data_IF_247009814457
#
_entry.id   IF_247009814457
#
_cell.length_a   1.000
_cell.length_b   1.000
_cell.length_c   1.000
_cell.angle_alpha   90.00
_cell.angle_beta   90.00
_cell.angle_gamma   90.00
#
_symmetry.space_group_name_H-M   'P 1'
#
loop_
_entity.id
_entity.type
_entity.pdbx_description
1 polymer ?
#
# COMPACT_ATOMS: atom_id res chain seq x y z
N UNK A 1 -46.82 10.73 49.94
CA UNK A 1 -45.76 9.84 48.78
C UNK A 1 -46.44 8.56 48.73
N UNK A 2 -47.00 8.50 47.51
CA UNK A 2 -47.25 7.13 47.02
C UNK A 2 -46.31 6.08 46.89
N UNK A 3 -46.38 4.76 47.64
CA UNK A 3 -45.02 3.50 47.01
C UNK A 3 -45.01 3.44 46.03
N UNK A 4 -45.98 3.67 45.22
CA UNK A 4 -45.63 3.29 43.59
C UNK A 4 -44.79 4.30 42.88
N UNK A 5 -44.60 5.84 43.39
CA UNK A 5 -43.90 6.87 42.86
C UNK A 5 -42.42 6.51 43.39
N UNK A 6 -42.37 6.10 44.32
CA UNK A 6 -41.01 5.46 45.18
C UNK A 6 -40.36 4.89 44.42
N UNK A 7 -41.39 3.71 44.04
CA UNK A 7 -40.87 2.56 43.35
C UNK A 7 -40.03 2.76 41.80
N UNK A 8 -41.14 3.44 41.12
CA UNK A 8 -40.37 3.67 39.65
C UNK A 8 -39.49 5.14 39.89
N UNK A 9 -39.52 6.02 40.86
CA UNK A 9 -37.90 6.65 40.94
C UNK A 9 -36.68 5.88 41.13
N UNK A 10 -37.08 4.91 42.17
CA UNK A 10 -35.69 4.25 42.71
C UNK A 10 -35.44 3.01 40.80
N UNK A 11 -36.21 2.52 40.15
CA UNK A 11 -36.26 1.41 39.31
C UNK A 11 -35.36 2.92 38.25
N UNK A 12 -36.13 3.73 37.62
CA UNK A 12 -35.44 4.91 36.81
C UNK A 12 -33.68 5.37 37.61
N UNK A 13 -33.30 5.54 38.54
CA UNK A 13 -31.95 5.72 38.85
C UNK A 13 -31.73 3.99 38.77
N UNK A 14 -31.70 2.95 39.16
CA UNK A 14 -31.02 1.96 38.45
C UNK A 14 -30.63 1.75 36.84
N UNK A 15 -31.33 2.14 36.38
CA UNK A 15 -31.58 2.13 34.93
C UNK A 15 -30.12 2.60 34.77
N UNK A 16 -30.43 3.99 35.31
CA UNK A 16 -29.74 5.38 34.32
C UNK A 16 -28.10 4.67 35.25
N UNK A 17 -28.06 4.04 36.34
CA UNK A 17 -26.94 3.74 37.08
C UNK A 17 -26.21 2.59 36.20
N UNK A 18 -27.09 1.31 35.83
CA UNK A 18 -26.57 0.79 35.10
C UNK A 18 -26.11 1.16 33.84
N UNK A 19 -26.87 2.42 32.63
CA UNK A 19 -26.16 2.75 31.46
C UNK A 19 -24.85 3.37 31.57
N UNK A 20 -24.45 4.60 32.66
CA UNK A 20 -23.62 4.70 33.17
C UNK A 20 -22.12 4.15 33.41
N UNK A 21 -22.57 2.66 33.73
CA UNK A 21 -21.39 1.67 34.34
C UNK A 21 -21.38 1.60 32.56
N UNK A 22 -22.09 1.00 32.39
CA UNK A 22 -22.06 0.43 30.40
C UNK A 22 -21.15 1.02 29.84
N UNK A 23 -21.56 2.67 29.89
CA UNK A 23 -20.55 3.30 29.08
C UNK A 23 -19.28 3.45 29.58
N UNK A 24 -18.74 3.81 30.52
CA UNK A 24 -18.09 3.75 31.15
C UNK A 24 -17.05 2.42 31.67
N UNK A 25 -17.27 1.18 31.03
CA UNK A 25 -17.09 -0.08 30.67
C UNK A 25 -16.51 -0.08 29.15
N UNK A 26 -17.58 0.62 27.97
CA UNK A 26 -17.26 0.47 26.95
C UNK A 26 -15.73 1.40 26.73
N UNK A 27 -15.79 2.50 27.37
CA UNK A 27 -15.11 3.39 27.42
C UNK A 27 -13.38 2.98 27.74
N UNK A 28 -13.94 2.40 28.87
CA UNK A 28 -12.27 1.51 29.49
C UNK A 28 -11.89 0.69 28.29
N UNK A 29 -12.81 0.21 28.01
CA UNK A 29 -12.20 -1.25 26.74
C UNK A 29 -11.50 -0.46 26.01
N UNK A 30 -12.60 0.55 25.40
CA UNK A 30 -12.00 1.66 23.98
C UNK A 30 -10.50 1.42 24.01
N UNK A 31 -10.27 2.47 25.34
CA UNK A 31 -8.67 3.22 26.08
C UNK A 31 -7.95 2.37 26.19
N UNK A 32 -8.56 0.90 26.74
CA UNK A 32 -7.39 0.28 26.64
C UNK A 32 -7.40 -0.62 25.58
N UNK A 33 -8.27 -0.95 24.63
CA UNK A 33 -7.55 -1.52 23.37
C UNK A 33 -7.14 -0.13 22.63
N UNK A 34 -6.53 1.36 22.72
CA UNK A 34 -6.18 2.32 21.92
C UNK A 34 -5.19 2.13 22.71
N UNK A 35 -4.56 2.15 23.80
CA UNK A 35 -3.09 1.74 24.42
C UNK A 35 -2.46 0.70 24.40
N UNK A 36 -3.16 -0.50 23.98
CA UNK A 36 -2.92 -2.07 23.83
C UNK A 36 -2.25 -2.09 22.06
N UNK A 37 -2.70 -0.69 21.29
CA UNK A 37 -3.02 -0.81 20.25
C UNK A 37 -1.59 0.30 19.60
N UNK A 38 -0.69 1.09 20.67
CA UNK A 38 0.64 1.90 20.57
C UNK A 38 1.92 1.02 20.06
N UNK A 39 1.80 -0.65 20.91
CA UNK A 39 3.11 -1.21 20.62
C UNK A 39 3.22 -2.31 19.96
N UNK A 40 2.62 -2.21 18.57
CA UNK A 40 2.45 -3.46 17.80
C UNK A 40 3.51 -3.56 17.01
N UNK A 41 4.28 -2.55 16.24
CA UNK A 41 5.42 -2.23 15.50
C UNK A 41 6.58 -3.44 15.30
N UNK A 42 6.88 -4.18 14.72
CA UNK A 42 8.02 -4.93 14.79
C UNK A 42 8.52 -4.93 13.88
N UNK A 43 10.06 -3.89 14.72
CA UNK A 43 11.13 -3.51 13.51
C UNK A 43 11.87 -5.24 13.75
N UNK A 44 11.70 -5.60 11.83
CA UNK A 44 12.14 -6.62 11.16
C UNK A 44 13.98 -6.14 10.89
N UNK A 45 14.48 -5.05 10.86
CA UNK A 45 16.59 -5.17 11.12
C UNK A 45 16.22 -4.50 9.37
N UNK A 46 17.39 -4.16 9.66
CA UNK A 46 18.17 -3.06 8.46
C UNK A 46 17.66 -3.81 7.00
N UNK A 47 17.82 -3.03 6.50
CA UNK A 47 17.63 -3.28 4.56
C UNK A 47 19.09 -3.55 4.39
N UNK A 48 19.59 -4.75 3.97
CA UNK A 48 21.05 -4.89 4.01
C UNK A 48 21.90 -4.47 3.07
N UNK A 49 21.33 -4.19 1.68
CA UNK A 49 22.03 -3.99 0.91
C UNK A 49 22.58 -2.61 0.83
N UNK A 50 23.46 -1.69 0.13
CA UNK A 50 24.22 -0.80 0.32
C UNK A 50 23.43 0.68 -0.86
N UNK A 51 22.96 -0.20 -1.71
CA UNK A 51 22.49 0.03 -2.85
C UNK A 51 20.70 0.23 -3.24
N UNK A 52 20.29 -0.35 -1.85
CA UNK A 52 18.64 0.52 -1.25
C UNK A 52 18.80 1.33 -1.07
N UNK A 53 18.75 2.54 -1.00
CA UNK A 53 19.12 3.65 -0.51
C UNK A 53 18.03 4.75 -0.61
N UNK A 54 16.81 3.88 -1.46
CA UNK A 54 15.75 5.11 -1.84
C UNK A 54 14.95 3.94 -2.18
N UNK A 55 14.30 3.73 -1.28
CA UNK A 55 13.74 2.34 -1.33
C UNK A 55 11.86 3.05 -1.15
N UNK A 56 11.26 3.21 -2.60
CA UNK A 56 9.96 4.11 -2.83
C UNK A 56 9.07 3.23 -3.04
N UNK A 57 9.10 1.72 -3.44
CA UNK A 57 7.91 0.59 -3.05
C UNK A 57 8.32 -0.72 -2.54
N UNK A 58 7.23 -1.10 -2.71
CA UNK A 58 7.42 -2.87 -1.79
C UNK A 58 6.30 -3.45 -2.25
N UNK A 59 6.65 -4.94 -2.14
CA UNK A 59 5.57 -5.91 -1.88
C UNK A 59 5.65 -7.13 -1.93
N UNK A 60 5.04 -7.80 -1.12
CA UNK A 60 4.74 -9.55 -0.94
C UNK A 60 4.45 -10.21 -1.70
N UNK A 61 5.46 -11.33 -2.10
CA UNK A 61 5.65 -12.02 -3.15
C UNK A 61 4.71 -13.19 -2.90
N UNK A 62 3.64 -13.70 -3.51
CA UNK A 62 2.94 -14.54 -3.61
C UNK A 62 3.64 -15.94 -3.99
N UNK A 63 4.32 -15.96 -4.72
CA UNK A 63 5.07 -17.05 -5.54
C UNK A 63 6.40 -17.49 -4.44
N UNK A 64 6.83 -16.47 -3.81
CA UNK A 64 8.35 -17.07 -3.26
C UNK A 64 7.80 -16.96 -1.57
N UNK A 65 7.83 -17.87 -0.72
CA UNK A 65 7.21 -17.60 0.90
C UNK A 65 8.02 -16.63 1.36
N UNK A 66 8.08 -15.53 1.74
CA UNK A 66 8.52 -14.81 2.83
C UNK A 66 9.70 -13.82 2.19
N UNK A 67 9.61 -13.81 1.07
CA UNK A 67 9.87 -12.80 -0.26
C UNK A 67 8.98 -11.26 -0.13
N UNK A 68 10.12 -10.45 -0.03
CA UNK A 68 9.47 -9.21 -0.48
C UNK A 68 10.20 -8.27 -1.99
N UNK A 69 9.85 -7.80 -2.82
CA UNK A 69 10.03 -7.52 -3.55
C UNK A 69 10.10 -5.32 -4.04
N UNK A 70 11.41 -4.99 -3.92
CA UNK A 70 11.48 -3.31 -3.88
C UNK A 70 12.38 -3.36 -4.62
N UNK A 71 12.19 -1.94 -5.30
CA UNK A 71 13.40 -1.06 -5.73
C UNK A 71 13.71 0.65 -5.24
N UNK A 72 14.59 1.28 -5.88
CA UNK A 72 14.64 2.39 -5.66
C UNK A 72 14.11 3.46 -6.85
N UNK A 73 13.91 4.77 -5.94
CA UNK A 73 13.54 6.14 -7.28
C UNK A 73 14.08 6.01 -7.74
N UNK A 74 14.01 7.13 -8.83
CA UNK A 74 14.75 8.14 -10.07
C UNK A 74 16.06 7.76 -9.93
N UNK A 75 16.51 7.58 -10.85
CA UNK A 75 18.00 7.74 -11.29
C UNK A 75 18.80 6.63 -10.58
N UNK A 76 18.40 5.43 -10.45
CA UNK A 76 18.74 4.30 -9.84
C UNK A 76 18.62 3.44 -10.68
N UNK A 77 19.80 2.29 -11.12
CA UNK A 77 19.60 0.96 -11.64
C UNK A 77 18.37 0.73 -11.70
N UNK A 78 17.69 0.24 -13.29
CA UNK A 78 16.31 -0.37 -13.32
C UNK A 78 17.05 -2.27 -12.88
N UNK A 79 16.24 -2.17 -11.31
CA UNK A 79 16.39 -3.52 -10.74
C UNK A 79 15.54 -3.70 -9.81
N UNK A 80 15.06 -4.83 -9.44
CA UNK A 80 14.53 -5.16 -8.20
C UNK A 80 15.64 -5.42 -7.55
N UNK A 81 15.16 -5.26 -6.13
CA UNK A 81 15.79 -6.39 -4.96
C UNK A 81 14.55 -7.18 -4.43
N UNK A 82 15.10 -8.31 -4.68
CA UNK A 82 13.84 -9.53 -3.72
C UNK A 82 15.10 -9.60 -1.69
N UNK A 83 14.28 -8.94 -0.99
CA UNK A 83 14.53 -9.18 0.35
C UNK A 83 13.47 -10.54 1.30
N UNK A 84 14.36 -10.90 2.22
CA UNK A 84 13.69 -11.89 3.16
C UNK A 84 12.61 -11.04 4.11
N UNK A 85 12.00 -11.51 4.58
CA UNK A 85 11.33 -10.87 5.82
C UNK A 85 11.94 -10.08 6.95
N UNK A 86 13.27 -10.14 6.98
CA UNK A 86 13.98 -9.63 7.85
C UNK A 86 14.61 -8.54 7.38
N UNK A 87 14.77 -8.07 6.45
CA UNK A 87 15.37 -7.10 5.36
C UNK A 87 16.36 -7.63 4.65
N UNK A 88 17.09 -9.13 4.74
CA UNK A 88 18.23 -9.07 4.32
C UNK A 88 17.93 -9.73 2.50
N UNK A 89 18.91 -9.41 1.82
CA UNK A 89 19.22 -9.41 1.04
C UNK A 89 19.60 -10.88 -0.08
N UNK A 90 18.22 -11.37 -0.42
CA UNK A 90 18.18 -12.32 -1.59
C UNK A 90 18.77 -12.38 -2.81
N UNK A 91 18.60 -11.10 -3.43
CA UNK A 91 19.41 -10.78 -4.95
C UNK A 91 18.89 -10.02 -5.48
N UNK A 92 19.23 -9.55 -6.86
CA UNK A 92 19.05 -8.54 -7.44
C UNK A 92 18.69 -8.87 -9.13
N UNK A 93 17.42 -8.26 -9.12
CA UNK A 93 17.14 -8.81 -10.34
C UNK A 93 16.95 -7.75 -11.85
N UNK A 94 17.59 -7.34 -12.52
CA UNK A 94 17.83 -6.35 -13.78
C UNK A 94 17.06 -6.55 -14.67
N UNK A 95 15.95 -5.57 -15.16
CA UNK A 95 14.61 -5.74 -16.24
C UNK A 95 15.44 -4.85 -17.18
N UNK A 96 15.51 -5.57 -18.00
CA UNK A 96 16.04 -5.62 -19.92
C UNK A 96 15.30 -4.62 -20.43
N UNK A 97 15.97 -3.49 -21.34
CA UNK A 97 15.25 -2.79 -22.26
C UNK A 97 14.10 -1.83 -21.86
N UNK A 98 14.29 -1.52 -20.49
CA UNK A 98 13.44 -0.25 -19.73
C UNK A 98 15.24 0.60 -19.18
N UNK A 99 14.80 1.60 -18.76
CA UNK A 99 15.39 2.59 -18.03
C UNK A 99 14.28 2.63 -16.42
N UNK A 100 15.17 3.27 -15.15
CA UNK A 100 14.31 3.87 -14.26
C UNK A 100 14.84 5.54 -14.56
N UNK A 101 13.54 5.90 -14.84
CA UNK A 101 13.15 7.41 -15.25
C UNK A 101 12.88 7.80 -14.10
N UNK A 102 11.76 7.35 -13.87
CA UNK A 102 11.33 8.00 -12.22
C UNK A 102 10.05 6.80 -11.34
N UNK A 103 10.95 5.94 -11.03
CA UNK A 103 9.69 4.61 -10.60
C UNK A 103 9.69 4.90 -9.63
N UNK A 104 8.54 4.50 -9.09
CA UNK A 104 7.59 5.02 -7.65
C UNK A 104 6.75 4.18 -6.46
N UNK A 105 6.37 3.45 -7.35
CA UNK A 105 5.63 2.21 -7.28
C UNK A 105 5.81 0.59 -7.78
N UNK A 106 5.78 -0.20 -6.83
CA UNK A 106 5.73 -1.45 -7.18
C UNK A 106 4.30 -2.41 -6.52
N UNK A 107 3.59 -2.95 -7.56
CA UNK A 107 2.41 -3.54 -7.35
C UNK A 107 2.77 -5.58 -7.64
N UNK A 108 1.96 -6.36 -6.80
CA UNK A 108 1.75 -7.57 -7.25
C UNK A 108 0.13 -7.91 -7.85
N UNK A 109 -0.06 -8.66 -8.65
CA UNK A 109 -1.58 -9.23 -8.84
C UNK A 109 -1.60 -9.89 -10.06
N UNK A 110 -2.81 -10.03 -10.46
CA UNK A 110 -2.96 -10.84 -11.92
C UNK A 110 -2.57 -10.28 -13.12
N UNK A 111 -2.02 -10.86 -14.25
CA UNK A 111 -2.33 -10.41 -15.52
C UNK A 111 -2.78 -11.09 -16.63
N UNK A 112 -2.23 -11.08 -17.82
CA UNK A 112 -2.81 -11.79 -19.08
C UNK A 112 -3.33 -13.25 -18.90
N UNK A 113 -1.95 -13.87 -17.97
CA UNK A 113 -2.22 -15.39 -18.30
C UNK A 113 -2.98 -15.46 -16.81
N UNK A 114 -3.89 -16.33 -16.91
CA UNK A 114 -4.42 -16.82 -15.85
C UNK A 114 -3.51 -17.95 -14.70
N UNK A 115 -4.61 -17.67 -13.85
CA UNK A 115 -3.18 -18.32 -12.82
C UNK A 115 -2.06 -17.86 -12.62
N UNK A 116 -1.50 -16.86 -12.63
CA UNK A 116 0.03 -16.01 -12.65
C UNK A 116 -0.33 -14.79 -12.32
N UNK A 117 1.13 -14.30 -11.32
CA UNK A 117 0.74 -13.39 -10.72
C UNK A 117 2.26 -12.86 -11.53
N UNK A 118 1.65 -11.03 -11.73
CA UNK A 118 3.13 -10.51 -12.03
C UNK A 118 3.54 -9.01 -11.28
N UNK A 119 4.62 -8.75 -11.41
CA UNK A 119 4.58 -7.36 -10.91
C UNK A 119 4.61 -6.57 -11.96
N UNK A 120 4.22 -5.24 -11.19
CA UNK A 120 4.13 -4.30 -12.07
C UNK A 120 4.52 -2.61 -11.69
N UNK A 121 5.94 -2.62 -12.20
CA UNK A 121 6.64 -1.29 -11.60
C UNK A 121 6.10 0.11 -12.39
N UNK A 122 5.22 1.21 -11.33
CA UNK A 122 4.92 2.62 -12.23
C UNK A 122 6.49 3.49 -12.83
N UNK A 123 6.42 3.29 -13.65
CA UNK A 123 7.41 4.59 -13.83
C UNK A 123 6.50 5.73 -14.28
N UNK A 124 6.24 6.43 -13.13
CA UNK A 124 4.92 6.98 -13.21
C UNK A 124 5.70 8.69 -12.32
N UNK A 125 6.23 8.81 -12.08
CA UNK A 125 6.96 10.18 -11.23
C UNK A 125 6.92 11.76 -12.32
N UNK A 126 7.19 12.59 -11.80
CA UNK A 126 7.14 13.44 -12.73
C UNK A 126 7.06 14.84 -11.91
N UNK A 127 7.69 14.85 -10.93
CA UNK A 127 7.93 16.12 -10.14
C UNK A 127 7.94 17.40 -10.54
N UNK A 128 8.21 16.92 -11.75
CA UNK A 128 8.51 18.53 -12.30
C UNK A 128 7.69 18.98 -13.52
N UNK A 129 6.58 17.61 -13.77
CA UNK A 129 5.57 18.07 -14.64
C UNK A 129 5.96 18.20 -15.98
N UNK A 130 6.82 16.99 -16.56
CA UNK A 130 7.84 17.01 -17.67
C UNK A 130 7.25 16.48 -18.90
N UNK A 131 7.12 15.12 -18.19
CA UNK A 131 7.10 14.05 -19.15
C UNK A 131 5.03 13.92 -19.87
N UNK A 132 5.10 13.70 -20.16
CA UNK A 132 3.66 13.50 -21.35
C UNK A 132 3.31 12.43 -21.04
N UNK A 133 3.97 11.19 -21.68
CA UNK A 133 3.85 9.32 -21.16
C UNK A 133 4.43 9.38 -20.08
N UNK A 134 3.45 8.43 -19.36
CA UNK A 134 3.84 7.33 -18.34
C UNK A 134 4.40 5.92 -18.78
N UNK A 135 5.04 5.13 -18.03
CA UNK A 135 4.80 3.75 -18.26
C UNK A 135 4.80 3.01 -17.16
N UNK A 136 3.89 1.95 -17.26
CA UNK A 136 3.37 0.54 -16.26
C UNK A 136 4.65 -0.13 -16.71
N UNK A 137 5.77 -1.07 -16.54
CA UNK A 137 6.18 -2.34 -16.86
C UNK A 137 5.57 -3.67 -16.27
N UNK A 138 5.58 -4.38 -17.15
CA UNK A 138 4.41 -5.57 -16.28
C UNK A 138 5.18 -6.71 -16.82
N UNK A 139 5.85 -7.88 -15.98
CA UNK A 139 6.36 -9.10 -16.09
C UNK A 139 5.80 -9.76 -14.80
N UNK A 140 5.71 -11.28 -15.53
CA UNK A 140 5.67 -12.70 -14.45
C UNK A 140 6.73 -12.13 -13.72
N UNK A 141 6.16 -12.60 -11.99
CA UNK A 141 6.66 -12.77 -10.88
C UNK A 141 7.82 -13.70 -10.91
N UNK A 142 9.52 -13.32 -10.65
CA UNK A 142 10.40 -13.76 -10.99
C UNK A 142 10.23 -15.44 -10.32
N UNK A 143 10.63 -16.28 -10.25
CA UNK A 143 10.91 -17.61 -9.25
C UNK A 143 12.28 -17.23 -8.28
N UNK A 144 12.47 -17.19 -7.61
CA UNK A 144 13.68 -16.99 -6.12
C UNK A 144 14.31 -18.17 -6.33
N UNK A 145 15.93 -18.76 -6.23
CA UNK A 145 16.01 -19.27 -5.90
C UNK A 145 17.18 -19.36 -4.99
N UNK A 146 16.72 -19.83 -3.57
CA UNK A 146 17.16 -19.37 -2.03
C UNK A 146 18.63 -19.96 -1.97
N UNK A 147 19.21 -20.72 -2.89
CA UNK A 147 20.40 -21.31 -3.06
C UNK A 147 21.55 -20.25 -3.91
N UNK A 148 20.81 -19.76 -3.96
CA UNK A 148 21.83 -18.34 -5.07
C UNK A 148 22.29 -17.13 -4.46
N UNK A 149 23.68 -17.26 -4.48
CA UNK A 149 24.36 -16.16 -3.30
C UNK A 149 23.91 -14.56 -3.71
N UNK A 150 23.56 -14.04 -2.48
CA UNK A 150 22.87 -12.91 -2.62
C UNK A 150 23.69 -11.53 -3.54
N UNK A 151 24.59 -11.24 -3.45
CA UNK A 151 25.73 -10.87 -3.55
C UNK A 151 26.04 -11.34 -5.63
N UNK A 152 25.67 -12.16 -6.27
CA UNK A 152 26.08 -12.75 -7.56
C UNK A 152 25.93 -11.64 -8.27
N UNK A 153 26.47 -12.26 -9.78
CA UNK A 153 25.63 -11.28 -10.65
C UNK A 153 23.82 -11.29 -10.94
N UNK A 154 23.83 -10.12 -10.70
CA UNK A 154 22.21 -10.42 -10.69
C UNK A 154 21.33 -11.07 -11.58
N UNK A 155 19.84 -11.45 -11.82
CA UNK A 155 19.30 -12.13 -12.63
C UNK A 155 19.15 -10.90 -13.47
N UNK A 156 18.15 -11.04 -14.90
CA UNK A 156 18.02 -10.56 -15.62
C UNK A 156 16.22 -10.87 -16.02
N UNK A 157 15.64 -9.90 -15.95
CA UNK A 157 14.01 -10.23 -16.50
C UNK A 157 14.23 -9.17 -18.08
N UNK A 158 13.44 -10.67 -18.73
CA UNK A 158 13.69 -10.30 -20.38
C UNK A 158 12.28 -9.88 -20.75
N UNK A 159 11.18 -10.99 -20.47
CA UNK A 159 9.89 -10.84 -20.68
C UNK A 159 8.95 -9.62 -20.23
N UNK A 160 9.27 -8.36 -20.31
CA UNK A 160 8.67 -7.22 -20.11
C UNK A 160 8.24 -6.37 -21.01
N UNK A 161 6.14 -6.30 -20.73
CA UNK A 161 5.79 -5.47 -21.35
C UNK A 161 5.44 -3.87 -20.68
N UNK A 162 5.47 -3.41 -21.65
CA UNK A 162 5.32 -1.65 -21.63
C UNK A 162 4.12 -1.20 -21.56
N UNK A 163 3.12 -0.69 -20.90
CA UNK A 163 1.96 -0.24 -20.48
C UNK A 163 2.25 1.38 -21.12
N UNK A 164 1.84 2.19 -21.99
CA UNK A 164 1.84 3.52 -21.84
C UNK A 164 0.74 4.12 -22.04
N UNK A 165 0.96 5.24 -21.02
CA UNK A 165 -0.22 6.18 -20.99
C UNK A 165 -0.29 7.49 -21.01
N UNK A 166 -1.31 8.37 -20.85
CA UNK A 166 -1.50 9.99 -20.41
C UNK A 166 -2.21 10.04 -19.93
N UNK A 167 -2.48 11.53 -18.99
CA UNK A 167 -3.51 11.91 -18.49
C UNK A 167 -4.27 12.78 -19.18
N UNK A 168 -5.85 12.80 -19.51
CA UNK A 168 -6.92 13.33 -20.37
C UNK A 168 -6.54 15.17 -19.15
N UNK A 169 -6.21 14.90 -18.40
CA UNK A 169 -6.24 16.47 -18.03
C UNK A 169 -4.95 17.17 -17.51
N UNK A 170 -4.35 16.83 -17.96
CA UNK A 170 -2.65 17.51 -18.47
C UNK A 170 -1.35 16.23 -17.81
N UNK A 171 -0.43 16.83 -16.92
CA UNK A 171 0.37 16.02 -16.62
C UNK A 171 0.70 16.42 -14.56
N UNK A 172 0.54 14.69 -14.37
CA UNK A 172 0.67 15.01 -13.07
C UNK A 172 2.18 14.28 -12.93
N UNK A 173 2.48 14.44 -11.65
CA UNK A 173 3.46 13.20 -10.49
C UNK A 173 2.07 12.57 -9.98
N UNK A 174 2.55 11.20 -9.62
CA UNK A 174 2.10 9.96 -9.11
C UNK A 174 3.04 8.93 -8.57
N UNK A 175 2.67 8.69 -7.24
CA UNK A 175 3.71 7.66 -6.33
C UNK A 175 2.66 6.47 -5.96
N UNK A 176 1.64 6.42 -6.85
CA UNK A 176 1.01 4.94 -6.19
C UNK A 176 0.60 4.06 -7.36
N UNK A 177 0.63 2.64 -7.33
CA UNK A 177 0.07 2.22 -8.16
C UNK A 177 -0.57 0.64 -7.62
N UNK A 178 -1.66 0.59 -7.81
CA UNK A 178 -2.53 -0.59 -7.38
C UNK A 178 -2.61 -1.49 -8.64
N UNK A 179 -3.23 -2.43 -8.15
CA UNK A 179 -3.44 -3.93 -8.98
C UNK A 179 -4.84 -4.08 -8.45
N UNK A 180 -5.95 -4.21 -8.66
CA UNK A 180 -7.38 -4.87 -8.56
C UNK A 180 -6.96 -6.79 -8.52
N UNK A 181 -7.48 -7.26 -7.85
CA UNK A 181 -6.83 -8.90 -8.29
C UNK A 181 -7.98 -9.24 -8.48
N UNK A 182 -9.35 -8.69 -8.54
CA UNK A 182 -10.54 -9.19 -9.04
C UNK A 182 -10.75 -8.86 -10.13
N UNK A 183 -10.35 -7.51 -10.89
CA UNK A 183 -10.98 -6.97 -12.31
C UNK A 183 -9.85 -6.80 -13.50
N UNK A 184 -8.07 -7.35 -12.96
CA UNK A 184 -7.19 -6.76 -13.38
C UNK A 184 -6.90 -5.38 -14.16
N UNK A 185 -7.69 -4.23 -13.14
CA UNK A 185 -7.81 -3.16 -13.52
C UNK A 185 -6.10 -2.40 -12.75
N UNK A 186 -6.05 -1.58 -13.39
CA UNK A 186 -4.60 -0.97 -12.07
C UNK A 186 -4.92 0.59 -12.58
N UNK A 187 -4.71 1.31 -11.27
CA UNK A 187 -4.99 2.62 -10.73
C UNK A 187 -3.85 3.07 -10.15
N UNK A 188 -3.53 4.31 -10.79
CA UNK A 188 -2.77 5.20 -10.69
C UNK A 188 -3.21 6.73 -9.66
N UNK A 189 -2.79 6.97 -8.82
CA UNK A 189 -2.96 7.73 -7.77
C UNK A 189 -1.47 9.19 -7.53
N UNK A 190 -1.76 10.24 -7.82
CA UNK A 190 -0.95 11.02 -8.00
C UNK A 190 -1.00 11.51 -6.63
N UNK A 191 0.63 12.35 -6.84
CA UNK A 191 0.96 12.87 -5.31
C UNK A 191 0.44 13.92 -4.88
N UNK A 192 0.41 14.83 -5.67
CA UNK A 192 0.51 16.51 -4.87
C UNK A 192 -1.37 17.20 -4.80
N UNK A 193 -1.11 18.42 -3.79
CA UNK A 193 -2.35 18.86 -3.73
C UNK A 193 -3.10 19.00 -2.19
N UNK A 194 -4.41 18.84 -2.07
CA UNK A 194 -4.17 18.76 -0.85
C UNK A 194 -5.49 17.58 -1.19
N UNK A 195 -5.66 17.11 -2.14
CA UNK A 195 -7.07 16.04 -2.96
C UNK A 195 -5.84 15.53 -3.75
N UNK A 196 -5.94 14.32 -4.12
CA UNK A 196 -5.04 13.87 -5.19
C UNK A 196 -5.98 13.32 -6.57
N UNK A 197 -5.76 12.65 -7.72
CA UNK A 197 -6.24 12.32 -8.70
C UNK A 197 -6.36 10.54 -8.55
N UNK A 198 -7.17 10.09 -8.68
CA UNK A 198 -7.13 8.12 -9.10
C UNK A 198 -7.33 8.34 -10.41
N UNK A 199 -6.66 7.55 -11.19
CA UNK A 199 -6.43 7.03 -12.39
C UNK A 199 -6.68 6.04 -13.29
N UNK A 200 -7.90 5.56 -13.79
CA UNK A 200 -8.20 4.22 -13.75
C UNK A 200 -7.50 3.74 -14.96
N UNK A 201 -6.69 2.84 -15.58
CA UNK A 201 -5.89 1.94 -16.43
C UNK A 201 -6.89 0.44 -16.65
N UNK A 202 -7.70 0.71 -17.78
CA UNK A 202 -8.76 -0.19 -17.86
C UNK A 202 -7.95 -1.76 -18.54
N UNK A 203 -8.43 -2.38 -17.73
CA UNK A 203 -8.10 -4.24 -18.40
C UNK A 203 -8.74 -4.66 -19.55
N UNK A 204 -8.68 -5.09 -20.50
CA UNK A 204 -7.23 -5.16 -20.93
C UNK A 204 -6.02 -4.04 -21.09
N UNK A 205 -5.24 -4.15 -20.79
CA UNK A 205 -4.09 -2.91 -21.46
C UNK A 205 -2.85 -3.19 -22.18
N UNK A 206 -3.42 -1.98 -23.27
CA UNK A 206 -2.68 -2.10 -24.40
C UNK A 206 -0.94 -1.92 -23.93
N UNK A 207 -0.47 -3.03 -24.80
CA UNK A 207 1.17 -2.80 -25.05
C UNK A 207 1.63 -2.30 -25.84
N UNK A 208 0.68 -1.38 -26.83
CA UNK A 208 1.01 -1.15 -28.25
C UNK A 208 0.78 0.06 -28.53
N UNK A 209 -0.27 0.55 -27.93
CA UNK A 209 -0.97 1.73 -28.07
C UNK A 209 -0.86 3.05 -26.64
N UNK A 210 -0.73 3.78 -26.85
CA UNK A 210 -0.84 4.75 -25.92
C UNK A 210 -2.11 5.16 -25.07
N UNK A 211 -3.02 4.81 -23.95
CA UNK A 211 -3.90 5.13 -23.61
C UNK A 211 -3.77 6.25 -23.00
N UNK A 212 -5.19 7.07 -23.01
CA UNK A 212 -5.58 8.35 -22.59
C UNK A 212 -6.44 8.02 -20.97
N UNK A 213 -6.39 8.58 -19.59
CA UNK A 213 -6.68 7.94 -18.56
C UNK A 213 -7.23 9.01 -18.36
N UNK A 214 -8.86 8.43 -17.67
CA UNK A 214 -9.54 9.64 -16.85
C UNK A 214 -9.18 9.44 -15.93
N UNK A 215 -9.72 10.41 -15.01
CA UNK A 215 -9.71 10.75 -13.11
C UNK A 215 -11.15 10.04 -13.19
N UNK A 216 -11.09 8.74 -12.40
CA UNK A 216 -12.65 8.03 -11.97
C UNK A 216 -13.22 8.82 -10.28
N UNK A 217 -12.03 9.05 -9.74
CA UNK A 217 -12.46 10.21 -8.44
C UNK A 217 -11.12 10.49 -7.95
N UNK A 218 -11.53 11.60 -6.55
CA UNK A 218 -10.60 12.05 -6.14
C UNK A 218 -10.54 11.33 -4.45
N UNK A 219 -9.17 11.57 -4.34
CA UNK A 219 -9.12 11.62 -2.68
C UNK A 219 -9.14 12.63 -1.71
N UNK A 220 -9.37 13.22 -0.93
CA UNK A 220 -9.05 14.09 -0.05
C UNK A 220 -8.21 14.14 1.25
N UNK A 221 -6.84 13.07 0.42
CA UNK A 221 -5.78 13.35 0.70
C UNK A 221 -4.52 13.37 0.11
N UNK A 222 -3.78 14.23 0.73
CA UNK A 222 -2.21 14.75 0.00
C UNK A 222 -1.15 14.45 0.34
N UNK A 223 -0.37 14.33 -0.69
CA UNK A 223 1.15 13.30 -0.37
C UNK A 223 1.11 11.92 -0.37
N UNK A 224 0.13 11.25 -1.04
CA UNK A 224 0.21 10.15 -1.50
C UNK A 224 1.19 9.44 -1.72
N UNK A 225 2.28 8.36 -1.43
CA UNK A 225 3.66 8.37 -1.74
C UNK A 225 3.58 6.77 -2.14
N UNK A 226 2.68 5.85 -1.73
CA UNK A 226 2.05 4.61 -2.29
C UNK A 226 0.82 3.51 -1.50
N UNK A 227 0.69 2.80 -1.87
CA UNK A 227 -0.53 1.87 -1.20
C UNK A 227 -0.34 0.25 -1.90
N UNK A 228 -1.44 -0.30 -1.53
CA UNK A 228 -1.50 -1.58 -2.28
C UNK A 228 -2.71 -2.38 -1.53
N UNK A 229 -3.04 -3.34 -2.54
CA UNK A 229 -4.59 -4.26 -2.83
C UNK A 229 -4.34 -5.41 -2.19
N UNK A 230 -4.87 -5.76 -0.63
CA UNK A 230 -4.67 -7.49 -0.68
C UNK A 230 -5.22 -8.08 -1.39
N UNK A 231 -4.83 -9.35 -1.40
CA UNK A 231 -4.71 -9.92 -2.28
C UNK A 231 -6.02 -11.02 -2.77
N UNK A 232 -7.29 -10.82 -1.58
CA UNK A 232 -8.41 -10.80 -1.70
C UNK A 232 -9.26 -9.74 -2.58
N UNK A 233 -8.81 -8.62 -2.95
CA UNK A 233 -9.23 -7.69 -2.88
C UNK A 233 -10.09 -6.71 -2.01
N UNK A 234 -10.62 -7.08 -1.03
CA UNK A 234 -11.52 -6.34 -0.34
C UNK A 234 -10.66 -5.29 0.59
N UNK A 235 -9.64 -5.00 0.75
CA UNK A 235 -8.95 -4.01 1.66
C UNK A 235 -7.88 -3.32 0.65
N UNK A 236 -7.44 -1.96 1.15
CA UNK A 236 -6.55 -1.06 0.71
C UNK A 236 -6.10 -0.36 1.43
N UNK A 237 -4.59 0.13 1.06
CA UNK A 237 -3.53 0.83 1.95
C UNK A 237 -3.55 1.97 0.90
N UNK A 238 -3.38 3.18 1.44
CA UNK A 238 -3.31 4.28 0.83
C UNK A 238 -1.92 4.86 2.03
N UNK A 239 -0.99 5.06 1.53
CA UNK A 239 0.33 6.06 2.32
C UNK A 239 0.29 7.46 1.70
N UNK A 240 0.74 8.27 2.82
CA UNK A 240 1.47 8.92 2.86
C UNK A 240 2.57 9.49 3.54
N UNK A 241 3.84 10.65 4.04
CA UNK A 241 4.62 10.50 4.81
C UNK A 241 4.46 10.82 6.04
N UNK A 242 2.90 11.07 6.63
CA UNK A 242 2.64 10.81 8.02
C UNK A 242 1.32 9.93 8.49
N UNK A 243 0.92 9.07 7.73
CA UNK A 243 -0.31 8.30 7.54
C UNK A 243 -0.43 7.41 6.85
N UNK A 244 -0.91 6.42 7.27
CA UNK A 244 -1.63 5.17 6.39
C UNK A 244 -3.08 4.93 6.71
N UNK A 245 -3.67 5.17 5.63
CA UNK A 245 -5.03 4.93 5.26
C UNK A 245 -5.65 3.69 4.96
N UNK A 246 -6.43 2.96 5.64
CA UNK A 246 -7.46 1.62 5.29
C UNK A 246 -8.73 1.67 4.58
N UNK A 247 -9.13 1.54 3.70
CA UNK A 247 -10.11 1.49 2.84
C UNK A 247 -11.22 -0.08 2.52
N UNK A 248 -12.02 0.20 3.38
CA UNK A 248 -12.71 -1.57 2.95
C UNK A 248 -13.39 -1.51 1.75
N UNK A 249 -13.62 -2.14 1.30
CA UNK A 249 -13.83 -3.05 0.17
C UNK A 249 -14.99 -3.66 -0.20
N UNK A 250 -16.40 -3.38 -0.95
CA UNK A 250 -17.25 -4.40 -1.38
C UNK A 250 -16.95 -4.82 -2.89
N UNK A 251 -16.66 -5.86 -2.91
CA UNK A 251 -15.85 -6.60 -3.99
C UNK A 251 -16.75 -6.51 -4.96
N UNK A 252 -18.36 -6.23 -4.83
CA UNK A 252 -18.99 -6.38 -5.78
C UNK A 252 -19.02 -4.52 -6.99
N UNK A 253 -18.36 -3.98 -5.90
CA UNK A 253 -18.15 -3.19 -6.87
C UNK A 253 -16.87 -2.49 -7.47
N UNK A 254 -16.47 -1.25 -8.24
CA UNK A 254 -15.00 -1.04 -8.84
C UNK A 254 -14.39 -0.89 -7.46
N UNK A 255 -12.88 -0.80 -7.25
CA UNK A 255 -12.28 -0.47 -6.26
C UNK A 255 -12.22 0.96 -5.98
N UNK A 256 -11.91 1.87 -7.56
CA UNK A 256 -11.87 3.14 -6.85
C UNK A 256 -13.62 3.97 -6.28
N UNK A 257 -14.53 2.94 -6.08
CA UNK A 257 -15.37 3.05 -4.98
C UNK A 257 -15.47 2.86 -3.34
N UNK A 258 -14.13 2.17 -3.31
CA UNK A 258 -14.03 2.01 -1.62
C UNK A 258 -13.61 3.79 -1.46
N UNK A 259 -12.98 4.40 -2.06
CA UNK A 259 -11.72 5.98 -1.60
C UNK A 259 -13.46 6.88 -1.69
N UNK A 260 -14.67 6.17 -0.68
CA UNK A 260 -15.62 7.50 -0.61
C UNK A 260 -14.83 7.29 1.11
N UNK A 261 -14.59 8.91 1.16
CA UNK A 261 -13.85 9.61 2.59
C UNK A 261 -14.63 9.61 3.85
N UNK A 262 -15.51 8.80 3.78
CA UNK A 262 -16.78 8.72 4.85
C UNK A 262 -16.42 7.42 5.55
N UNK A 263 -15.70 6.44 4.94
CA UNK A 263 -15.39 4.71 5.15
C UNK A 263 -14.22 4.66 5.56
N UNK A 264 -13.00 5.37 5.66
CA UNK A 264 -11.36 5.04 5.94
C UNK A 264 -11.26 5.09 7.18
N UNK A 265 -10.62 4.25 7.86
CA UNK A 265 -9.72 4.67 9.19
C UNK A 265 -8.33 4.83 8.67
N UNK A 266 -7.55 5.22 9.37
CA UNK A 266 -5.88 5.87 9.63
C UNK A 266 -5.51 4.02 10.56
N UNK A 267 -4.68 3.61 9.91
CA UNK A 267 -3.45 2.19 10.75
C UNK A 267 -2.06 2.84 11.68
N UNK A 268 -2.18 1.71 12.20
CA UNK A 268 -0.66 2.41 12.88
C UNK A 268 0.01 2.56 11.96
N UNK A 269 0.78 3.86 12.24
CA UNK A 269 2.10 3.78 11.62
C UNK A 269 3.22 5.32 12.52
N UNK A 270 4.29 4.64 12.25
CA UNK A 270 5.32 5.45 13.03
C UNK A 270 6.27 6.35 12.74
N UNK A 271 5.54 7.44 11.64
CA UNK A 271 6.56 8.25 10.55
C UNK A 271 7.79 8.91 11.24
N UNK A 272 7.39 9.09 12.75
CA UNK A 272 9.28 9.81 13.26
C UNK A 272 9.89 8.87 12.71
N UNK A 273 10.23 7.43 12.93
CA UNK A 273 11.09 6.79 12.56
C UNK A 273 11.52 6.37 11.68
N UNK A 274 10.25 6.54 10.62
CA UNK A 274 10.99 6.47 8.92
C UNK A 274 10.61 7.55 8.02
N UNK A 275 11.63 8.49 8.25
CA UNK A 275 11.60 9.50 7.30
C UNK A 275 12.09 9.26 5.81
N UNK A 276 11.16 10.10 4.66
CA UNK A 276 10.89 9.82 3.74
C UNK A 276 9.96 8.80 3.24
N UNK A 277 9.31 7.72 4.18
CA UNK A 277 8.83 6.82 4.46
C UNK A 277 7.59 6.54 3.34
N UNK A 278 7.89 6.14 2.00
CA UNK A 278 6.66 5.68 0.65
C UNK A 278 6.16 4.76 0.65
N UNK A 279 7.45 3.19 1.01
CA UNK A 279 6.56 2.03 0.60
C UNK A 279 5.81 1.73 1.29
N UNK A 280 4.40 0.92 1.45
CA UNK A 280 3.94 0.12 1.47
C UNK A 280 3.42 -1.34 1.43
N UNK A 281 2.70 -2.76 2.05
CA UNK A 281 2.41 -3.35 1.43
C UNK A 281 1.67 -4.62 2.26
N UNK A 282 0.49 -5.00 1.84
CA UNK A 282 0.05 -6.22 2.92
C UNK A 282 1.12 -6.93 2.95
N UNK A 283 0.83 -8.10 4.11
CA UNK A 283 2.02 -9.19 4.13
C UNK A 283 0.97 -10.46 3.22
N UNK A 284 1.40 -11.16 2.09
CA UNK A 284 0.85 -12.26 1.45
C UNK A 284 -0.28 -12.84 1.95
N UNK A 285 -0.29 -13.14 3.20
CA UNK A 285 -2.11 -13.14 3.89
C UNK A 285 -2.68 -12.36 4.31
N UNK A 286 -2.30 -11.12 4.08
CA UNK A 286 -3.43 -9.83 4.62
C UNK A 286 -3.50 -9.57 6.08
N UNK A 287 -2.65 -10.26 7.04
CA UNK A 287 -2.38 -10.69 8.55
C UNK A 287 -1.81 -9.27 9.18
N UNK A 288 -1.00 -8.49 8.02
CA UNK A 288 -0.17 -7.54 8.40
C UNK A 288 0.02 -6.40 7.15
N UNK A 289 1.24 -5.65 7.27
CA UNK A 289 1.58 -4.76 6.20
C UNK A 289 2.96 -4.48 6.74
N UNK A 290 3.73 -4.72 5.59
CA UNK A 290 5.27 -4.05 5.47
C UNK A 290 5.56 -2.33 5.54
N UNK A 291 6.21 -1.82 6.35
CA UNK A 291 6.74 -0.65 5.99
C UNK A 291 8.52 -0.16 5.40
N UNK A 292 8.71 0.11 4.55
CA UNK A 292 10.45 0.59 4.23
C UNK A 292 10.26 2.20 3.83
N UNK A 293 11.39 2.67 4.83
CA UNK A 293 11.98 4.30 4.19
C UNK A 293 13.45 4.08 3.26
N UNK A 294 13.31 5.43 2.72
CA UNK A 294 14.53 5.90 2.83
C UNK A 294 15.49 6.02 3.63
N UNK A 295 16.98 6.39 3.17
CA UNK A 295 17.88 6.47 3.87
C UNK A 295 18.33 7.77 3.75
N UNK A 296 17.68 8.75 4.58
CA UNK A 296 17.58 10.12 4.97
C UNK A 296 18.41 10.32 6.35
N UNK A 297 19.64 11.32 5.69
CA UNK A 297 20.04 12.41 7.01
C UNK A 297 20.97 11.14 7.93
N UNK A 298 21.50 10.01 7.84
CA UNK A 298 22.11 9.03 8.02
C UNK A 298 21.76 8.13 8.82
N UNK A 299 20.00 7.32 8.93
CA UNK A 299 18.89 7.26 9.25
C UNK A 299 18.75 5.85 8.38
N UNK A 300 19.67 4.87 8.65
CA UNK A 300 19.35 3.97 7.42
C UNK A 300 17.82 3.22 7.31
N UNK A 301 17.53 2.27 6.04
CA UNK A 301 16.42 2.00 5.39
C UNK A 301 16.36 0.54 6.28
N UNK A 302 15.06 0.67 6.88
CA UNK A 302 14.43 -0.44 7.98
C UNK A 302 13.33 -1.05 7.49
N UNK A 303 13.01 -2.50 7.73
CA UNK A 303 12.12 -2.76 7.07
C UNK A 303 10.67 -3.15 8.63
N UNK A 304 9.90 -2.80 8.77
CA UNK A 304 9.15 -2.75 9.63
C UNK A 304 8.22 -3.27 9.29
N UNK A 305 7.25 -4.35 10.53
CA UNK A 305 5.99 -5.23 10.04
C UNK A 305 4.94 -4.32 11.34
N UNK A 306 3.43 -4.29 10.55
CA UNK A 306 2.42 -3.95 11.78
C UNK A 306 1.27 -4.74 11.58
N UNK A 307 1.03 -5.34 12.26
CA UNK A 307 0.21 -6.68 12.27
C UNK A 307 -1.17 -5.98 12.59
N UNK A 308 -2.18 -6.69 11.51
CA UNK A 308 -3.49 -5.57 11.20
C UNK A 308 -4.42 -6.23 12.76
N UNK A 309 -4.82 -4.78 12.69
CA UNK A 309 -5.68 -4.83 13.63
C UNK A 309 -7.45 -5.46 13.04
N UNK A 310 -8.12 -5.65 14.21
CA UNK A 310 -9.48 -5.87 14.12
C UNK A 310 -9.93 -4.84 13.90
N UNK A 311 -10.46 -4.02 13.31
CA UNK A 311 -11.82 -3.08 14.00
C UNK A 311 -13.14 -3.44 13.24
N UNK A 312 -13.21 -3.84 14.19
CA UNK A 312 -15.13 -4.11 14.55
C UNK A 312 -15.84 -2.63 14.24
N UNK A 313 -16.25 -2.32 13.10
CA UNK A 313 -16.57 -1.43 12.28
C UNK A 313 -18.28 -1.76 12.58
N UNK A 314 -19.06 -0.47 13.71
CA UNK A 314 -20.41 -0.66 13.47
C UNK A 314 -20.70 -1.16 12.29
N UNK A 315 -21.20 -2.11 11.81
CA UNK A 315 -21.69 -1.88 10.27
C UNK A 315 -22.87 -1.27 10.11
N UNK A 316 -23.08 0.36 9.31
CA UNK A 316 -23.80 1.18 9.46
C UNK A 316 -24.98 0.17 8.86
N UNK A 317 -26.73 0.12 9.63
CA UNK A 317 -27.67 -0.66 8.89
C UNK A 317 -28.39 -0.10 8.03
#
# INVERSE_FOLDING_TARGET
MSTSKLYTDIMQILIITLCVVSLTLAMSSLLYADEQNKDVRTDLGLVEHEEIREASGIVASRKNSGVLWTHNDSDNPNCLYALDNKGRHLGTYYITGITNRDWEDIALGPGPRDYQDYLYVGDIGDNFSQYQLKHIYRFPEPIINLDQTPFGRGKTITNVEKISFQYSDGRHDAETLLVDPLTKELYVISKWGNSVNVYLVPYPQSVTDVMTLECVTTLNIGLVVGGDVSHCGSRILIKTYSDIYYFARNSNLPLWKAFDLDHYVTVPYESETEPQGEAVCWDANSTGYYTVSEEVGGIPSRLHFYPRFVYTTPIAK
#
